data_IF_238373427437
#
_entry.id   IF_238373427437
#
_cell.length_a   1.000
_cell.length_b   1.000
_cell.length_c   1.000
_cell.angle_alpha   90.00
_cell.angle_beta   90.00
_cell.angle_gamma   90.00
#
_symmetry.space_group_name_H-M   'P 1'
#
loop_
_entity.id
_entity.type
_entity.pdbx_description
1 polymer ?
#
# COMPACT_ATOMS: atom_id res chain seq x y z
N UNK A 1 20.82 14.61 -4.32
CA UNK A 1 20.09 14.64 -3.34
C UNK A 1 21.06 15.46 -1.83
N UNK A 2 20.76 16.08 -1.66
CA UNK A 2 21.31 17.22 -0.21
C UNK A 2 21.09 16.34 1.16
N UNK A 3 21.92 15.69 1.69
CA UNK A 3 21.66 14.90 2.76
C UNK A 3 21.83 15.68 3.55
N UNK A 4 20.44 15.47 4.38
CA UNK A 4 20.41 16.21 5.57
C UNK A 4 21.57 16.03 6.52
N UNK A 5 21.84 17.30 6.71
CA UNK A 5 23.35 17.36 7.78
C UNK A 5 23.34 16.73 9.11
N UNK A 6 22.52 15.69 9.82
CA UNK A 6 22.21 14.76 10.71
C UNK A 6 22.96 13.76 10.31
N UNK A 7 23.01 13.65 9.21
CA UNK A 7 23.02 11.78 8.40
C UNK A 7 25.04 11.85 7.60
N UNK A 8 25.06 13.42 7.37
CA UNK A 8 26.64 13.49 6.81
C UNK A 8 27.69 12.54 7.44
N UNK A 9 27.70 12.48 8.78
CA UNK A 9 28.73 11.67 9.59
C UNK A 9 28.19 10.39 9.42
N UNK A 10 27.22 10.00 8.87
CA UNK A 10 27.27 8.32 8.87
C UNK A 10 27.48 8.11 7.41
N UNK A 11 27.18 8.50 6.32
CA UNK A 11 27.23 8.48 5.09
C UNK A 11 28.54 8.60 4.86
N UNK A 12 29.52 9.67 5.35
CA UNK A 12 31.51 9.54 5.20
C UNK A 12 31.85 8.10 6.16
N UNK A 13 30.97 8.15 6.85
CA UNK A 13 31.51 6.52 7.63
C UNK A 13 31.47 5.43 7.00
N UNK A 14 30.47 5.06 6.34
CA UNK A 14 29.97 3.91 4.79
C UNK A 14 30.73 4.32 3.82
N UNK A 15 31.33 5.04 3.32
CA UNK A 15 32.05 5.75 2.57
C UNK A 15 33.54 5.76 2.23
N UNK A 16 34.28 5.69 3.60
CA UNK A 16 35.92 5.27 4.01
C UNK A 16 35.74 3.81 4.07
N UNK A 17 34.64 2.96 4.18
CA UNK A 17 34.83 1.38 4.51
C UNK A 17 33.72 1.11 4.06
N UNK A 18 33.26 0.64 2.91
CA UNK A 18 31.73 0.38 2.65
C UNK A 18 31.30 -1.44 3.52
N UNK A 19 33.06 -2.03 3.95
CA UNK A 19 32.38 -3.54 4.90
C UNK A 19 32.29 -2.87 6.20
N UNK A 20 32.27 -2.04 6.80
CA UNK A 20 31.52 -1.20 8.15
C UNK A 20 30.17 -1.26 7.58
N UNK A 21 29.14 -1.40 7.10
CA UNK A 21 28.04 -0.87 6.65
C UNK A 21 27.80 -2.71 6.78
N UNK A 22 28.34 -3.74 6.33
CA UNK A 22 27.56 -5.14 6.20
C UNK A 22 28.25 -5.87 7.67
N UNK A 23 29.37 -5.57 8.44
CA UNK A 23 29.35 -5.80 9.35
C UNK A 23 28.43 -4.84 10.21
N UNK A 24 27.88 -3.80 10.78
CA UNK A 24 27.07 -3.22 11.58
C UNK A 24 25.56 -4.14 11.03
N UNK A 25 25.46 -4.04 10.09
CA UNK A 25 23.82 -5.02 9.74
C UNK A 25 23.43 -6.46 10.18
N UNK A 26 25.57 -7.19 10.12
CA UNK A 26 25.43 -8.67 10.63
C UNK A 26 25.66 -8.59 12.32
N UNK A 27 25.55 -7.41 13.24
CA UNK A 27 25.98 -7.48 14.39
C UNK A 27 24.62 -7.41 14.85
N UNK A 28 23.55 -6.13 14.39
CA UNK A 28 22.64 -5.64 14.24
C UNK A 28 21.35 -7.45 14.41
N UNK A 29 21.27 -8.01 12.74
CA UNK A 29 20.83 -9.18 13.15
C UNK A 29 21.05 -9.96 14.13
N UNK A 30 22.62 -10.26 14.44
CA UNK A 30 23.00 -11.41 15.66
C UNK A 30 22.17 -10.67 16.91
N UNK A 31 22.53 -9.77 17.29
CA UNK A 31 21.66 -9.03 18.73
C UNK A 31 20.10 -9.48 18.62
N UNK A 32 19.74 -8.39 17.07
CA UNK A 32 17.77 -9.49 17.65
C UNK A 32 17.65 -10.48 17.17
N UNK A 33 18.80 -10.85 16.81
CA UNK A 33 18.16 -12.63 16.84
C UNK A 33 18.23 -13.51 18.39
N UNK A 34 19.10 -12.93 18.93
CA UNK A 34 19.61 -13.11 20.49
C UNK A 34 18.50 -12.54 21.15
N UNK A 35 17.73 -11.42 20.85
CA UNK A 35 16.78 -11.08 21.57
C UNK A 35 14.90 -11.41 21.48
N UNK A 36 15.04 -12.16 20.82
CA UNK A 36 13.89 -12.62 20.06
C UNK A 36 13.29 -11.46 19.44
N UNK A 37 13.63 -10.94 18.91
CA UNK A 37 13.34 -9.83 17.67
C UNK A 37 13.38 -9.81 16.23
N UNK A 38 12.59 -8.59 15.67
CA UNK A 38 12.66 -8.77 14.33
C UNK A 38 12.75 -7.23 13.92
N UNK A 39 13.63 -6.98 12.95
CA UNK A 39 13.30 -5.65 12.21
C UNK A 39 12.97 -5.92 10.53
N UNK A 40 11.75 -4.73 10.95
CA UNK A 40 11.02 -4.68 9.44
C UNK A 40 11.08 -3.06 9.09
N UNK A 41 12.35 -2.52 8.22
CA UNK A 41 12.32 -1.55 7.84
C UNK A 41 11.28 -1.16 6.37
N UNK A 42 10.48 -0.07 6.28
CA UNK A 42 9.57 0.23 5.15
C UNK A 42 10.26 1.37 4.19
N UNK A 43 10.35 1.05 3.38
CA UNK A 43 10.31 2.08 2.37
C UNK A 43 9.29 2.55 1.38
N UNK A 44 8.32 3.82 1.82
CA UNK A 44 7.21 4.09 1.04
C UNK A 44 7.98 5.35 0.04
N UNK A 45 6.83 5.71 -0.57
CA UNK A 45 6.84 6.62 -1.51
C UNK A 45 8.07 7.01 -2.38
N UNK A 46 8.70 5.98 -3.18
CA UNK A 46 9.76 5.37 -3.70
C UNK A 46 9.67 6.35 -5.27
N UNK A 47 8.83 7.24 -5.77
CA UNK A 47 8.62 8.36 -6.81
C UNK A 47 8.99 9.51 -6.01
N UNK A 48 9.31 9.71 -4.67
CA UNK A 48 9.77 10.79 -3.92
C UNK A 48 11.26 11.11 -3.77
N UNK A 49 12.03 9.70 -3.95
CA UNK A 49 13.68 9.53 -3.84
C UNK A 49 14.28 11.00 -4.52
N UNK A 50 14.32 11.52 -5.00
CA UNK A 50 15.41 12.17 -6.15
C UNK A 50 14.37 13.61 -6.62
N UNK A 51 14.84 14.43 -7.02
CA UNK A 51 14.64 15.82 -7.57
C UNK A 51 14.38 15.45 -9.39
N UNK A 52 14.71 14.32 -9.66
CA UNK A 52 14.66 14.31 -11.46
C UNK A 52 14.62 12.38 -11.69
N UNK A 53 14.17 12.23 -12.62
CA UNK A 53 13.83 10.76 -12.67
C UNK A 53 15.19 9.84 -12.78
N UNK A 54 16.26 10.18 -12.97
CA UNK A 54 17.28 9.62 -12.90
C UNK A 54 17.86 9.25 -11.69
N UNK A 55 17.93 10.21 -11.23
CA UNK A 55 18.01 10.03 -10.23
C UNK A 55 17.08 9.51 -8.50
N UNK A 56 16.09 9.25 -9.17
CA UNK A 56 14.97 8.33 -8.77
C UNK A 56 15.17 7.29 -9.26
N UNK A 57 15.62 6.96 -10.63
CA UNK A 57 15.37 5.45 -10.60
C UNK A 57 16.91 5.27 -10.04
N UNK A 58 18.21 5.57 -10.24
CA UNK A 58 19.08 5.19 -9.51
C UNK A 58 19.33 5.05 -8.20
N UNK A 59 18.37 5.70 -7.28
CA UNK A 59 18.01 5.62 -5.75
C UNK A 59 17.05 4.13 -5.25
N UNK A 60 15.75 4.06 -6.52
CA UNK A 60 15.14 3.18 -6.12
C UNK A 60 15.96 1.82 -6.58
N UNK A 61 16.98 1.67 -7.78
CA UNK A 61 17.73 0.79 -8.07
C UNK A 61 18.74 0.20 -6.76
N UNK A 62 19.38 0.92 -6.55
CA UNK A 62 20.53 1.00 -5.01
C UNK A 62 19.60 0.08 -4.14
N UNK A 63 18.17 0.90 -3.48
CA UNK A 63 17.23 0.17 -2.81
C UNK A 63 16.90 -1.38 -2.94
N UNK A 64 16.53 -1.38 -4.27
CA UNK A 64 16.02 -2.95 -4.63
C UNK A 64 17.20 -4.14 -4.55
N UNK A 65 18.73 -3.49 -4.49
CA UNK A 65 19.51 -4.17 -4.35
C UNK A 65 19.83 -4.44 -3.09
N UNK A 66 19.69 -3.70 -1.77
CA UNK A 66 19.73 -3.59 -0.43
C UNK A 66 18.72 -4.34 0.21
N UNK A 67 17.68 -4.38 -0.17
CA UNK A 67 16.18 -5.04 0.45
C UNK A 67 16.44 -6.72 -0.20
N UNK A 68 17.32 -7.19 -1.41
CA UNK A 68 17.86 -8.15 -2.11
C UNK A 68 18.67 -9.15 -0.72
N UNK A 69 19.82 -8.00 -1.20
CA UNK A 69 21.15 -8.01 -0.13
C UNK A 69 20.29 -8.72 1.37
N UNK A 70 19.30 -8.01 1.83
CA UNK A 70 19.02 -7.78 3.43
C UNK A 70 18.13 -9.24 3.90
N UNK A 71 18.10 -10.13 2.61
CA UNK A 71 17.40 -11.41 2.55
C UNK A 71 18.52 -12.51 3.23
N UNK A 72 19.48 -12.17 3.50
CA UNK A 72 20.21 -13.05 3.78
C UNK A 72 20.34 -12.93 5.32
N UNK A 73 19.72 -11.60 5.98
CA UNK A 73 19.72 -11.34 7.40
C UNK A 73 18.55 -12.51 7.76
N UNK A 74 18.40 -12.97 8.89
CA UNK A 74 17.58 -13.65 10.18
C UNK A 74 16.38 -13.03 10.29
N UNK A 75 16.60 -11.89 10.94
CA UNK A 75 15.69 -10.99 11.60
C UNK A 75 15.40 -9.81 11.14
N UNK A 76 16.24 -9.33 9.82
CA UNK A 76 16.01 -7.81 9.16
C UNK A 76 14.97 -8.43 8.00
N UNK A 77 14.34 -7.70 7.72
CA UNK A 77 13.80 -7.46 6.15
C UNK A 77 13.70 -5.57 6.09
N UNK A 78 13.53 -5.94 4.74
CA UNK A 78 12.92 -4.52 3.98
C UNK A 78 12.07 -4.91 3.20
N UNK A 79 10.67 -3.99 3.28
CA UNK A 79 9.67 -3.86 2.52
C UNK A 79 9.94 -2.75 1.46
N UNK A 80 9.38 -2.37 0.40
CA UNK A 80 9.58 -1.61 -0.06
C UNK A 80 7.95 -1.44 -1.51
N UNK A 81 8.00 -0.54 -0.90
CA UNK A 81 6.36 0.36 -1.51
C UNK A 81 6.95 0.77 -2.82
N UNK A 82 5.65 0.16 -4.15
CA UNK A 82 6.66 1.03 -5.43
C UNK A 82 4.81 0.89 -6.14
N UNK A 83 4.79 2.11 -6.59
CA UNK A 83 3.43 2.12 -8.17
C UNK A 83 4.06 1.08 -9.28
N UNK A 84 2.83 0.78 -9.98
CA UNK A 84 3.11 -0.48 -10.85
C UNK A 84 3.59 0.25 -11.82
N UNK A 85 3.65 1.23 -12.09
CA UNK A 85 4.39 2.02 -13.22
C UNK A 85 6.12 1.96 -13.02
N UNK A 86 6.46 2.09 -11.69
CA UNK A 86 7.75 2.12 -11.66
C UNK A 86 8.17 0.24 -11.58
N UNK A 87 7.38 -0.32 -11.16
CA UNK A 87 7.54 -2.20 -11.13
C UNK A 87 7.71 -2.33 -12.73
N UNK A 88 7.02 -1.95 -13.53
CA UNK A 88 7.15 -2.27 -15.04
C UNK A 88 8.23 -1.93 -15.48
N UNK A 89 8.68 -0.69 -15.04
CA UNK A 89 10.17 -0.31 -15.61
C UNK A 89 11.07 -1.43 -15.05
N UNK A 90 11.72 -2.21 -16.45
CA UNK A 90 12.35 -3.40 -16.08
C UNK A 90 14.01 -3.15 -16.32
N UNK A 91 14.17 -1.52 -16.44
CA UNK A 91 15.56 -1.24 -16.30
C UNK A 91 15.91 -1.29 -14.85
N UNK A 92 14.72 -0.69 -13.99
CA UNK A 92 14.66 -1.29 -12.38
C UNK A 92 15.44 -2.02 -12.06
N UNK A 93 15.27 -3.27 -12.35
CA UNK A 93 15.65 -4.91 -12.59
C UNK A 93 16.51 -5.38 -13.22
N UNK A 94 17.43 -4.42 -13.81
CA UNK A 94 18.65 -4.65 -14.79
C UNK A 94 19.97 -4.97 -13.58
N UNK A 95 20.15 -6.21 -12.75
CA UNK A 95 21.02 -6.27 -12.08
C UNK A 95 20.50 -8.08 -11.75
N UNK A 96 22.04 -8.60 -11.10
CA UNK A 96 21.89 -10.23 -11.06
C UNK A 96 20.72 -10.58 -9.65
N UNK A 97 20.10 -11.53 -9.93
CA UNK A 97 19.27 -12.02 -8.82
C UNK A 97 18.30 -11.07 -8.62
N UNK A 98 17.37 -10.09 -9.87
CA UNK A 98 16.07 -9.31 -9.70
C UNK A 98 15.09 -9.93 -9.56
N UNK A 99 15.48 -11.21 -10.49
CA UNK A 99 13.92 -12.14 -10.50
C UNK A 99 13.39 -12.30 -9.30
N UNK A 100 14.31 -13.33 -7.97
CA UNK A 100 14.08 -12.88 -7.03
C UNK A 100 13.07 -11.98 -6.15
N UNK A 101 13.51 -10.41 -6.77
CA UNK A 101 12.49 -9.81 -5.83
C UNK A 101 11.14 -9.53 -6.29
N UNK A 102 11.10 -9.88 -7.88
CA UNK A 102 9.89 -9.67 -8.83
C UNK A 102 9.15 -10.91 -8.23
N UNK A 103 9.74 -11.82 -7.81
CA UNK A 103 9.09 -13.16 -7.62
C UNK A 103 8.36 -13.05 -6.11
N UNK A 104 8.30 -12.15 -5.44
CA UNK A 104 7.88 -11.70 -4.05
C UNK A 104 7.25 -10.37 -3.71
N UNK A 105 6.60 -9.96 -4.92
CA UNK A 105 5.99 -8.78 -5.05
C UNK A 105 4.51 -9.79 -4.90
N UNK A 106 3.61 -8.86 -3.83
CA UNK A 106 2.40 -8.74 -3.42
C UNK A 106 1.49 -7.77 -3.99
N UNK A 107 0.77 -7.35 -4.96
CA UNK A 107 -0.06 -6.47 -5.05
C UNK A 107 -1.10 -6.08 -4.13
N UNK A 108 -1.15 -4.73 -4.17
CA UNK A 108 -2.07 -3.95 -2.71
C UNK A 108 -3.06 -3.15 -4.42
N UNK A 109 -4.28 -4.38 -4.07
CA UNK A 109 -5.36 -3.89 -5.18
C UNK A 109 -6.53 -3.56 -4.39
N UNK A 110 -7.22 -2.29 -4.22
CA UNK A 110 -8.00 -2.26 -4.20
C UNK A 110 -9.71 -2.58 -5.13
N UNK A 111 -10.39 -3.84 -4.66
CA UNK A 111 -11.17 -4.19 -4.89
C UNK A 111 -12.39 -3.04 -4.70
N UNK A 112 -13.46 -3.11 -5.59
CA UNK A 112 -14.39 -2.24 -5.54
C UNK A 112 -15.40 -2.35 -3.63
N UNK A 113 -15.66 -3.64 -3.86
CA UNK A 113 -15.69 -3.79 -2.49
C UNK A 113 -15.14 -3.50 -1.23
N UNK A 114 -14.11 -3.15 -1.48
CA UNK A 114 -13.19 -2.74 -0.29
C UNK A 114 -13.29 -1.74 0.01
N UNK A 115 -12.87 -0.59 -1.09
CA UNK A 115 -12.97 0.65 -1.01
C UNK A 115 -14.73 1.19 -0.53
N UNK A 116 -15.74 0.51 -0.92
CA UNK A 116 -17.13 0.71 -0.36
C UNK A 116 -16.98 0.58 1.40
N UNK A 117 -16.42 -0.69 1.59
CA UNK A 117 -16.25 -1.27 2.80
C UNK A 117 -15.53 -0.27 3.83
N UNK A 118 -14.57 0.18 2.92
CA UNK A 118 -13.76 1.42 3.83
C UNK A 118 -14.88 2.51 4.04
N UNK A 119 -15.71 3.04 3.21
CA UNK A 119 -16.21 4.24 3.03
C UNK A 119 -17.72 4.05 3.97
N UNK A 120 -18.22 2.73 4.21
CA UNK A 120 -18.73 2.67 5.35
C UNK A 120 -18.73 2.54 6.76
N UNK A 121 -17.56 2.06 6.80
CA UNK A 121 -16.69 1.60 8.14
C UNK A 121 -16.68 3.45 8.58
N UNK A 122 -16.45 4.43 7.61
CA UNK A 122 -15.79 5.57 8.25
C UNK A 122 -17.36 6.64 8.74
N UNK A 123 -18.14 5.68 7.79
CA UNK A 123 -19.86 6.88 8.33
C UNK A 123 -20.04 6.27 9.70
N UNK A 124 -19.80 5.07 9.57
CA UNK A 124 -20.18 3.91 10.98
C UNK A 124 -19.33 4.97 12.39
N UNK A 125 -17.73 5.65 11.65
CA UNK A 125 -17.54 6.29 13.41
C UNK A 125 -17.61 7.50 12.97
N UNK A 126 -18.04 8.15 12.32
CA UNK A 126 -18.98 9.42 12.46
C UNK A 126 -19.72 9.76 13.38
N UNK A 127 -19.41 10.50 14.07
CA UNK A 127 -20.71 10.86 15.23
C UNK A 127 -22.08 11.27 14.65
N UNK A 128 -21.85 12.71 13.84
CA UNK A 128 -22.56 12.98 12.64
C UNK A 128 -23.68 12.15 11.88
N UNK A 129 -23.17 11.00 11.26
CA UNK A 129 -23.68 10.39 10.06
C UNK A 129 -24.01 8.62 10.75
N UNK A 130 -23.49 8.54 12.25
CA UNK A 130 -23.50 6.90 11.95
C UNK A 130 -25.48 6.71 12.39
N UNK A 131 -26.06 7.20 13.26
CA UNK A 131 -27.54 6.87 13.44
C UNK A 131 -28.14 6.83 12.22
N UNK A 132 -27.24 7.80 11.12
CA UNK A 132 -28.64 7.58 10.14
C UNK A 132 -27.89 6.60 9.03
N UNK A 133 -26.75 6.46 9.31
CA UNK A 133 -26.47 5.35 8.34
C UNK A 133 -27.16 4.15 9.03
N UNK A 134 -27.01 3.91 10.24
CA UNK A 134 -27.34 2.91 10.93
C UNK A 134 -29.65 2.39 10.63
N UNK A 135 -29.61 3.44 10.73
CA UNK A 135 -30.80 3.80 10.32
C UNK A 135 -31.27 2.96 8.71
N UNK A 136 -30.52 3.36 7.75
CA UNK A 136 -30.46 3.16 6.20
C UNK A 136 -30.23 1.74 6.18
N UNK A 137 -29.10 1.18 7.51
CA UNK A 137 -28.48 -0.36 6.64
C UNK A 137 -29.87 -1.14 7.22
N UNK A 138 -30.11 -0.96 8.21
CA UNK A 138 -31.18 -1.50 8.94
C UNK A 138 -32.53 -1.93 7.55
N UNK A 139 -33.17 -0.51 7.55
CA UNK A 139 -33.71 -0.46 6.05
C UNK A 139 -33.63 -1.50 5.44
N UNK A 140 -32.68 -1.35 4.73
CA UNK A 140 -32.18 -1.95 3.37
C UNK A 140 -32.03 -3.52 4.06
N UNK A 141 -31.47 -4.27 5.04
CA UNK A 141 -31.42 -5.13 5.91
C UNK A 141 -32.98 -5.34 5.71
N UNK A 142 -33.74 -5.07 6.16
CA UNK A 142 -35.29 -5.64 6.05
C UNK A 142 -35.56 -5.58 4.79
N UNK A 143 -35.12 -4.50 3.82
CA UNK A 143 -36.14 -5.45 1.98
C UNK A 143 -34.91 -6.35 1.77
N UNK A 144 -34.01 -6.61 1.95
CA UNK A 144 -33.01 -7.89 1.73
C UNK A 144 -33.47 -9.59 2.01
N UNK A 145 -34.12 -8.77 3.40
CA UNK A 145 -34.88 -10.01 4.09
C UNK A 145 -36.29 -10.52 3.46
N UNK A 146 -37.04 -9.66 2.84
CA UNK A 146 -38.12 -9.82 2.02
C UNK A 146 -38.13 -10.20 0.70
N UNK A 147 -36.56 -10.13 0.36
CA UNK A 147 -36.21 -11.01 -1.11
C UNK A 147 -34.99 -11.45 -1.11
N UNK A 148 -35.21 -13.06 -0.43
CA UNK A 148 -33.89 -13.90 -0.39
C UNK A 148 -33.29 -13.83 -1.35
N UNK A 149 -33.01 -13.46 -2.61
CA UNK A 149 -32.28 -13.82 -3.90
C UNK A 149 -31.02 -12.80 -4.22
N UNK A 150 -31.20 -11.80 -2.89
CA UNK A 150 -30.15 -10.90 -3.04
C UNK A 150 -29.22 -11.31 -1.93
N UNK A 151 -28.27 -12.02 -2.08
CA UNK A 151 -27.28 -12.90 -0.98
C UNK A 151 -25.85 -12.27 -0.98
N UNK A 152 -25.86 -11.91 -1.84
CA UNK A 152 -23.66 -11.11 -2.12
C UNK A 152 -23.76 -9.73 -1.75
N UNK A 153 -22.52 -10.16 -1.24
CA UNK A 153 -22.08 -9.24 -0.31
C UNK A 153 -21.73 -7.81 -1.62
N UNK A 154 -21.76 -8.12 -2.54
CA UNK A 154 -21.49 -6.58 -4.02
C UNK A 154 -23.07 -6.81 -3.90
N UNK A 155 -24.00 -7.31 -4.02
CA UNK A 155 -25.76 -6.46 -4.35
C UNK A 155 -25.91 -5.83 -3.06
N UNK A 156 -25.77 -6.44 -2.03
CA UNK A 156 -25.60 -5.28 -0.42
C UNK A 156 -25.48 -3.76 -0.18
N UNK A 157 -23.83 -3.77 -0.73
CA UNK A 157 -23.23 -2.56 -0.92
C UNK A 157 -23.92 -1.76 -2.13
N UNK A 158 -23.77 -2.63 -3.37
CA UNK A 158 -24.22 -1.93 -4.46
C UNK A 158 -25.92 -0.98 -4.35
N UNK A 159 -26.81 -1.71 -2.94
CA UNK A 159 -27.50 -0.92 -2.60
C UNK A 159 -27.96 0.05 -1.71
N UNK A 160 -26.47 -0.15 -1.12
CA UNK A 160 -26.39 0.85 0.04
C UNK A 160 -25.85 2.52 -0.46
N UNK A 161 -25.28 2.10 -1.37
CA UNK A 161 -24.59 2.98 -2.55
C UNK A 161 -25.59 3.74 -3.26
N UNK A 162 -26.52 3.25 -3.55
CA UNK A 162 -27.83 3.53 -4.83
C UNK A 162 -28.46 4.28 -3.71
N UNK A 163 -28.87 4.01 -2.42
CA UNK A 163 -29.40 4.96 -1.72
C UNK A 163 -29.20 5.90 -0.54
N UNK A 164 -27.24 6.06 -0.50
CA UNK A 164 -27.01 6.83 -0.19
C UNK A 164 -26.97 8.11 -1.38
N UNK A 165 -26.57 7.65 -1.82
CA UNK A 165 -25.97 8.69 -3.51
C UNK A 165 -27.18 8.90 -4.56
N UNK A 166 -28.03 8.41 -5.12
CA UNK A 166 -29.28 8.19 -5.42
C UNK A 166 -29.76 9.44 -5.87
N UNK A 167 -30.26 10.47 -5.15
CA UNK A 167 -30.88 11.41 -4.73
C UNK A 167 -29.67 12.61 -5.19
N UNK A 168 -28.74 12.86 -5.09
CA UNK A 168 -27.58 13.55 -5.22
C UNK A 168 -27.04 13.69 -6.26
N UNK A 169 -26.60 12.36 -7.24
CA UNK A 169 -25.88 11.89 -8.39
C UNK A 169 -27.06 11.79 -9.28
N UNK A 170 -28.16 11.56 -9.45
CA UNK A 170 -29.05 11.27 -10.12
C UNK A 170 -28.67 9.86 -10.62
N UNK A 171 -30.00 8.65 -10.91
CA UNK A 171 -30.00 7.67 -11.82
C UNK A 171 -29.27 7.49 -12.81
N UNK A 172 -27.99 8.55 -13.22
CA UNK A 172 -27.84 8.40 -14.63
C UNK A 172 -28.40 7.70 -15.53
N UNK A 173 -28.92 7.62 -16.27
CA UNK A 173 -28.95 6.32 -17.38
C UNK A 173 -27.65 6.74 -18.68
N UNK A 174 -26.48 7.58 -18.90
CA UNK A 174 -25.80 7.86 -19.49
C UNK A 174 -24.14 7.59 -19.21
N UNK A 175 -24.25 7.11 -17.66
CA UNK A 175 -22.63 6.77 -16.76
C UNK A 175 -22.45 5.54 -16.12
N UNK A 176 -24.05 4.69 -16.22
CA UNK A 176 -23.44 3.45 -15.77
C UNK A 176 -24.62 4.21 -14.02
N UNK A 177 -24.76 2.69 -13.22
CA UNK A 177 -25.33 3.10 -11.67
C UNK A 177 -23.89 3.63 -10.59
N UNK A 178 -24.15 4.63 -9.88
CA UNK A 178 -23.54 5.13 -8.71
C UNK A 178 -22.44 3.78 -8.30
N UNK A 179 -22.26 2.77 -7.59
CA UNK A 179 -21.84 2.21 -7.72
C UNK A 179 -20.65 1.47 -8.54
N UNK A 180 -20.45 1.36 -9.57
CA UNK A 180 -19.58 1.25 -10.90
C UNK A 180 -19.13 2.74 -11.08
N UNK A 181 -19.48 3.61 -11.05
CA UNK A 181 -18.93 5.54 -11.50
C UNK A 181 -18.12 5.58 -10.71
N UNK A 182 -18.17 5.88 -8.97
CA UNK A 182 -17.40 6.46 -8.16
C UNK A 182 -16.05 5.93 -7.99
N UNK A 183 -15.62 4.07 -8.07
CA UNK A 183 -14.37 3.94 -7.94
C UNK A 183 -13.73 4.29 -9.52
N UNK A 184 -14.20 4.78 -10.33
CA UNK A 184 -13.49 5.16 -11.66
C UNK A 184 -13.44 6.85 -12.01
N UNK A 185 -13.27 7.23 -10.80
CA UNK A 185 -13.51 8.96 -10.69
C UNK A 185 -12.73 9.06 -9.73
#
# INVERSE_FOLDING_TARGET
>A
VPIPQGFSPLVQWVDEDPERYASAMTEADNRLATAGRRLLIVFDALDRLGEDWETTRALTRALLRRALAARSYRTIRIKLFMRLDQFEDSSLFDFPDASKIRNTRVDLEWRTEDLYGLLFSRLERLSSARESFRQLQDSLRFRQSAFPQVSQAQDSQKLTVDALAGEFMGASKKRGRVFTWLPTH
#
